data_IF_028624167595
#
_entry.id   IF_028624167595
#
_cell.length_a   1.000
_cell.length_b   1.000
_cell.length_c   1.000
_cell.angle_alpha   90.00
_cell.angle_beta   90.00
_cell.angle_gamma   90.00
#
_symmetry.space_group_name_H-M   'P 1'
#
loop_
_entity.id
_entity.type
_entity.pdbx_description
1 polymer ?
#
# COMPACT_ATOMS: atom_id res chain seq x y z
N UNK A 1 -3.75 5.16 20.43
CA UNK A 1 -3.99 6.35 19.23
C UNK A 1 -2.46 6.10 18.32
N UNK A 2 -2.68 5.88 17.24
CA UNK A 2 -1.63 5.43 15.83
C UNK A 2 -0.84 6.62 16.00
N UNK A 3 0.34 6.75 15.95
CA UNK A 3 1.11 7.87 15.30
C UNK A 3 2.29 7.78 14.38
N UNK A 4 2.42 8.64 13.30
CA UNK A 4 2.78 8.22 12.67
C UNK A 4 4.53 9.78 12.59
N UNK A 5 5.48 9.41 12.28
CA UNK A 5 6.29 10.17 12.16
C UNK A 5 6.90 10.54 10.38
N UNK A 6 6.26 11.94 10.35
CA UNK A 6 7.01 13.06 8.96
C UNK A 6 8.26 13.61 8.97
N UNK A 7 9.13 13.29 8.18
CA UNK A 7 10.49 14.53 8.26
C UNK A 7 10.24 15.00 7.39
N UNK A 8 10.45 16.75 7.81
CA UNK A 8 10.82 17.42 6.67
C UNK A 8 11.86 17.29 5.37
N UNK A 9 12.49 18.19 4.80
CA UNK A 9 13.49 18.27 3.56
C UNK A 9 14.62 18.63 4.50
N UNK A 10 14.24 19.31 5.39
CA UNK A 10 15.59 19.92 6.86
C UNK A 10 15.82 19.33 7.34
N UNK A 11 15.18 17.93 7.46
CA UNK A 11 15.66 16.62 8.80
C UNK A 11 14.27 16.92 10.24
N UNK A 12 13.86 18.10 9.71
CA UNK A 12 12.92 18.25 10.85
C UNK A 12 11.96 16.62 10.95
N UNK A 13 11.77 16.45 12.47
CA UNK A 13 10.41 15.29 12.37
C UNK A 13 9.64 15.92 13.49
N UNK A 14 8.48 15.12 13.07
CA UNK A 14 7.23 15.63 13.68
C UNK A 14 6.17 13.95 13.51
N UNK A 15 5.56 14.17 15.02
CA UNK A 15 4.28 13.04 15.15
C UNK A 15 3.45 13.53 14.95
N UNK A 16 2.37 13.15 13.99
CA UNK A 16 1.10 13.07 13.75
C UNK A 16 0.53 11.91 14.31
N UNK A 17 -0.63 12.20 14.54
CA UNK A 17 -2.08 11.21 14.49
C UNK A 17 -2.23 10.39 13.35
N UNK A 18 -2.38 9.50 13.10
CA UNK A 18 -2.19 8.71 11.65
C UNK A 18 -3.84 8.83 11.26
N UNK A 19 -5.01 9.54 11.75
CA UNK A 19 -6.14 9.42 11.13
C UNK A 19 -6.05 11.07 10.26
N UNK A 20 -5.40 11.88 10.99
CA UNK A 20 -4.86 13.32 10.68
C UNK A 20 -4.19 13.37 9.61
N UNK A 21 -3.30 12.60 9.44
CA UNK A 21 -2.19 12.49 8.81
C UNK A 21 -2.74 11.68 7.27
N UNK A 22 -3.38 11.11 7.93
CA UNK A 22 -4.07 10.04 6.66
C UNK A 22 -4.96 11.07 5.36
N UNK A 23 -6.25 11.59 5.79
CA UNK A 23 -6.93 12.65 5.81
C UNK A 23 -6.25 13.78 5.26
N UNK A 24 -5.38 14.21 5.78
CA UNK A 24 -4.43 15.37 5.10
C UNK A 24 -3.97 15.17 3.78
N UNK A 25 -3.10 14.22 3.95
CA UNK A 25 -2.55 13.79 2.51
C UNK A 25 -3.58 13.06 1.28
N UNK A 26 -4.63 12.33 1.78
CA UNK A 26 -5.59 12.24 0.74
C UNK A 26 -6.21 13.54 0.59
N UNK A 27 -6.52 14.79 0.76
CA UNK A 27 -6.70 15.90 0.43
C UNK A 27 -5.72 16.59 -0.59
N UNK A 28 -4.30 16.63 -0.20
CA UNK A 28 -3.18 16.60 -0.64
C UNK A 28 -2.73 16.28 -1.98
N UNK A 29 -3.15 15.22 -1.81
CA UNK A 29 -3.00 14.33 -3.04
C UNK A 29 -3.87 14.27 -4.26
N UNK A 30 -5.33 14.47 -3.53
CA UNK A 30 -6.74 14.77 -4.65
C UNK A 30 -6.36 16.41 -5.27
N UNK A 31 -5.52 17.25 -4.79
CA UNK A 31 -5.11 18.87 -5.01
C UNK A 31 -3.87 18.58 -6.35
N UNK A 32 -2.89 17.38 -5.89
CA UNK A 32 -1.78 17.58 -6.29
C UNK A 32 -2.10 16.55 -8.01
N UNK A 33 -3.63 16.08 -8.31
CA UNK A 33 -3.65 14.88 -9.38
C UNK A 33 -4.24 15.84 -10.21
N UNK A 34 -5.11 16.96 -10.14
CA UNK A 34 -5.78 17.81 -10.90
C UNK A 34 -5.62 19.40 -10.08
N UNK A 35 -4.55 20.37 -10.24
CA UNK A 35 -4.57 21.31 -9.88
C UNK A 35 -5.58 22.37 -10.31
N UNK A 36 -5.33 22.31 -11.80
CA UNK A 36 -6.72 23.08 -12.33
C UNK A 36 -8.21 23.42 -11.79
N UNK A 37 -8.68 22.14 -11.47
CA UNK A 37 -10.07 21.87 -10.97
C UNK A 37 -10.03 21.44 -9.74
N UNK A 38 -8.98 20.95 -8.79
CA UNK A 38 -9.37 20.62 -7.51
C UNK A 38 -9.67 22.04 -6.60
N UNK A 39 -10.51 20.97 -5.63
CA UNK A 39 -10.84 22.09 -4.48
C UNK A 39 -9.55 21.90 -3.35
N UNK A 40 -9.35 23.58 -3.28
CA UNK A 40 -8.19 24.10 -1.95
C UNK A 40 -7.94 23.13 -1.25
N UNK A 41 -6.81 22.77 -0.90
CA UNK A 41 -6.15 22.09 -0.03
C UNK A 41 -6.83 22.50 1.67
N UNK A 42 -6.86 21.94 2.60
CA UNK A 42 -7.26 22.43 4.14
C UNK A 42 -5.95 22.50 3.96
N UNK A 43 -6.06 23.43 5.67
CA UNK A 43 -5.10 24.02 6.13
C UNK A 43 -4.18 22.60 6.41
N UNK A 44 -4.60 21.84 6.95
CA UNK A 44 -3.86 20.62 7.58
C UNK A 44 -2.66 19.70 6.52
N UNK A 45 -3.43 19.62 5.21
CA UNK A 45 -2.89 19.07 4.27
C UNK A 45 -1.85 20.31 3.54
N UNK A 46 -1.96 21.59 3.60
CA UNK A 46 -1.11 22.73 3.49
C UNK A 46 0.21 22.50 4.44
N UNK A 47 -0.21 21.93 5.20
CA UNK A 47 0.98 21.92 6.49
C UNK A 47 1.51 20.97 6.31
N UNK A 48 1.17 19.58 5.67
CA UNK A 48 1.68 18.28 5.29
C UNK A 48 2.22 17.95 4.16
N UNK A 49 2.19 18.88 3.24
CA UNK A 49 2.81 19.31 1.86
C UNK A 49 4.00 19.62 2.29
N UNK A 50 4.29 20.45 3.72
CA UNK A 50 5.81 21.01 3.85
C UNK A 50 6.93 19.76 4.34
N UNK A 51 6.39 18.63 4.94
CA UNK A 51 7.29 17.19 4.96
C UNK A 51 7.22 16.39 3.91
N UNK A 52 6.16 16.34 3.10
CA UNK A 52 6.23 15.13 1.58
C UNK A 52 6.04 16.21 0.60
N UNK A 53 6.30 16.79 0.50
CA UNK A 53 6.47 17.94 -0.95
C UNK A 53 5.33 17.83 -1.81
N UNK A 54 5.92 18.26 -3.01
CA UNK A 54 4.37 18.30 -3.91
C UNK A 54 4.64 17.31 -5.24
N UNK A 55 5.70 15.88 -5.00
CA UNK A 55 5.58 15.30 -6.00
C UNK A 55 4.51 13.83 -5.55
N UNK A 56 3.78 13.67 -6.44
CA UNK A 56 2.11 13.08 -6.63
C UNK A 56 2.14 12.10 -6.12
N UNK A 57 3.59 11.36 -7.06
CA UNK A 57 4.11 9.64 -6.67
C UNK A 57 4.55 9.80 -5.12
N UNK A 58 5.59 9.80 -4.44
CA UNK A 58 5.91 10.16 -3.16
C UNK A 58 4.59 10.35 -2.39
N UNK A 59 3.98 10.91 -2.64
CA UNK A 59 2.39 11.33 -1.76
C UNK A 59 1.73 10.61 -1.73
N UNK A 60 1.22 9.64 -3.02
CA UNK A 60 0.80 7.97 -3.28
C UNK A 60 1.38 7.13 -2.51
N UNK A 61 2.40 7.01 -2.49
CA UNK A 61 3.59 6.15 -1.69
C UNK A 61 3.09 5.89 -0.11
N UNK A 62 3.22 7.48 0.49
CA UNK A 62 2.78 7.55 1.64
C UNK A 62 1.65 6.93 2.14
N UNK A 63 0.49 7.38 1.31
CA UNK A 63 -0.87 7.43 1.09
C UNK A 63 -1.08 5.69 1.34
N UNK A 64 -0.32 5.05 0.04
CA UNK A 64 -0.21 3.36 0.21
C UNK A 64 0.39 2.81 1.68
N UNK A 65 1.29 3.55 1.96
CA UNK A 65 1.92 2.81 3.65
C UNK A 65 1.10 2.98 4.60
N UNK A 66 0.25 3.89 4.51
CA UNK A 66 -0.78 4.46 5.83
C UNK A 66 -1.43 3.59 5.87
N UNK A 67 -2.11 3.35 4.29
CA UNK A 67 -3.54 2.72 4.14
C UNK A 67 -3.10 1.20 4.37
N UNK A 68 -1.98 0.83 4.39
CA UNK A 68 -1.23 -0.48 4.94
C UNK A 68 -1.87 -0.88 6.24
N UNK A 69 -1.82 0.29 7.36
CA UNK A 69 -2.23 0.22 8.45
C UNK A 69 -3.79 0.35 8.69
N UNK A 70 -4.54 1.03 8.13
CA UNK A 70 -6.11 0.89 7.60
C UNK A 70 -6.57 -0.73 7.35
N UNK A 71 -7.01 -1.53 7.76
CA UNK A 71 -7.84 -2.94 7.79
C UNK A 71 -6.71 -3.89 7.66
N UNK A 72 -6.00 -3.72 8.52
CA UNK A 72 -4.72 -4.92 9.44
C UNK A 72 -3.86 -5.07 7.76
N UNK A 73 -3.88 -4.53 6.21
CA UNK A 73 -3.22 -4.68 5.41
C UNK A 73 -1.44 -5.56 5.80
N UNK A 74 -0.97 -4.81 6.44
CA UNK A 74 0.73 -5.50 7.16
C UNK A 74 0.49 -6.91 7.70
N UNK A 75 -0.26 -7.19 8.54
CA UNK A 75 -0.79 -8.16 8.95
C UNK A 75 -0.96 -9.30 8.09
N UNK A 76 -2.30 -8.93 6.89
CA UNK A 76 -2.54 -9.98 6.21
C UNK A 76 -1.55 -10.29 5.04
N UNK A 77 -0.66 -9.11 4.59
CA UNK A 77 0.64 -9.74 3.95
C UNK A 77 1.59 -10.60 5.11
N UNK A 78 2.03 -10.36 6.09
CA UNK A 78 2.85 -11.41 6.83
C UNK A 78 2.21 -12.70 6.74
N UNK A 79 1.01 -12.94 7.19
CA UNK A 79 0.27 -13.95 7.00
C UNK A 79 0.66 -14.96 5.93
N UNK A 80 0.75 -13.92 4.72
CA UNK A 80 0.91 -14.79 3.40
C UNK A 80 2.05 -15.11 2.71
N UNK A 81 2.83 -14.05 3.41
CA UNK A 81 4.48 -14.05 3.44
C UNK A 81 5.27 -15.48 4.57
N UNK A 82 4.70 -15.81 5.75
CA UNK A 82 4.89 -16.45 6.47
C UNK A 82 5.20 -17.81 6.40
N UNK A 83 3.72 -18.24 5.26
CA UNK A 83 3.62 -19.23 5.02
C UNK A 83 4.02 -19.85 3.28
N UNK A 84 4.24 -19.08 2.79
CA UNK A 84 4.74 -19.07 1.31
C UNK A 84 6.38 -19.31 1.31
N UNK A 85 6.48 -20.18 0.72
CA UNK A 85 8.29 -19.93 0.24
C UNK A 85 8.44 -19.11 -0.96
N UNK A 86 7.28 -18.70 -1.49
CA UNK A 86 7.10 -17.74 -2.37
C UNK A 86 8.02 -16.30 -2.24
N UNK A 87 8.68 -15.51 -2.67
CA UNK A 87 8.96 -14.45 -2.98
C UNK A 87 7.80 -13.43 -3.02
N UNK A 88 7.65 -12.30 -2.35
CA UNK A 88 7.25 -10.84 -2.52
C UNK A 88 7.03 -10.54 -3.76
N UNK A 89 8.24 -11.01 -4.49
CA UNK A 89 7.82 -10.66 -6.35
C UNK A 89 6.72 -11.82 -6.81
N UNK A 90 6.61 -12.86 -6.59
CA UNK A 90 6.06 -13.64 -6.89
C UNK A 90 4.85 -13.70 -6.29
N UNK A 91 3.78 -13.26 -4.84
CA UNK A 91 3.38 -13.23 -4.32
C UNK A 91 2.48 -11.79 -5.25
N UNK A 92 3.48 -11.28 -5.66
CA UNK A 92 2.85 -9.63 -6.02
C UNK A 92 1.98 -10.00 -7.62
N UNK A 93 2.55 -10.79 -8.53
CA UNK A 93 2.50 -11.17 -10.14
C UNK A 93 1.10 -12.09 -9.34
N UNK A 94 0.74 -12.92 -8.52
CA UNK A 94 -0.36 -13.76 -8.39
C UNK A 94 -1.25 -13.07 -7.83
N UNK A 95 -1.17 -11.67 -6.86
CA UNK A 95 -2.26 -11.05 -6.80
C UNK A 95 -2.96 -10.52 -7.73
N UNK A 96 -1.56 -10.10 -8.19
CA UNK A 96 -2.18 -9.23 -9.90
C UNK A 96 -3.23 -10.08 -10.85
N UNK A 97 -2.57 -11.01 -10.79
CA UNK A 97 -3.45 -12.44 -11.69
C UNK A 97 -4.44 -12.85 -11.49
N UNK A 98 -4.98 -12.43 -10.21
CA UNK A 98 -6.30 -12.46 -9.90
C UNK A 98 -7.05 -11.88 -10.70
N UNK A 99 -8.24 -12.34 -11.22
CA UNK A 99 -9.22 -12.01 -12.28
C UNK A 99 -8.62 -11.20 -13.65
N UNK A 100 -7.31 -11.76 -13.74
CA UNK A 100 -6.70 -12.03 -15.36
C UNK A 100 -7.38 -12.83 -16.01
N UNK A 101 -8.08 -12.62 -17.05
CA UNK A 101 -8.50 -13.21 -18.04
C UNK A 101 -7.73 -13.86 -19.07
N UNK A 102 -6.48 -13.20 -19.16
CA UNK A 102 -5.59 -13.52 -20.49
C UNK A 102 -4.27 -14.37 -19.85
N UNK A 103 -4.57 -14.56 -18.63
CA UNK A 103 -3.44 -15.68 -18.19
C UNK A 103 -3.30 -16.99 -18.56
N UNK A 104 -2.07 -17.26 -18.57
CA UNK A 104 -1.60 -18.90 -19.72
C UNK A 104 -0.78 -19.27 -18.48
N UNK A 105 -1.07 -20.84 -18.19
CA UNK A 105 -0.84 -21.53 -17.34
C UNK A 105 0.26 -22.22 -17.57
N UNK A 106 2.11 -21.74 -17.01
CA UNK A 106 3.04 -22.27 -17.59
C UNK A 106 3.12 -24.16 -17.15
N UNK A 107 2.43 -24.74 -16.43
CA UNK A 107 2.17 -25.91 -15.96
C UNK A 107 1.43 -26.45 -15.53
N UNK A 108 0.59 -27.52 -15.40
CA UNK A 108 -0.44 -28.28 -14.62
C UNK A 108 0.24 -27.67 -13.19
N UNK A 109 1.09 -28.28 -12.35
CA UNK A 109 1.54 -28.44 -11.31
C UNK A 109 1.81 -27.39 -10.84
N UNK A 110 2.56 -26.24 -11.30
CA UNK A 110 2.86 -24.53 -11.28
C UNK A 110 1.28 -24.22 -11.17
N UNK A 111 0.25 -24.71 -12.07
CA UNK A 111 -1.23 -23.80 -11.71
C UNK A 111 -1.48 -24.30 -10.13
N UNK A 112 -1.82 -25.42 -10.06
CA UNK A 112 -2.07 -25.86 -8.60
C UNK A 112 -1.37 -25.38 -7.51
N UNK A 113 -0.38 -24.87 -7.78
CA UNK A 113 0.46 -24.39 -6.32
C UNK A 113 -0.02 -22.92 -6.37
N UNK A 114 -0.11 -22.14 -7.46
CA UNK A 114 -0.68 -20.70 -7.52
C UNK A 114 -2.15 -20.44 -7.43
N UNK A 115 -2.85 -21.63 -7.46
CA UNK A 115 -4.41 -21.63 -7.47
C UNK A 115 -4.72 -21.51 -5.56
N UNK A 116 -4.07 -22.74 -4.83
CA UNK A 116 -3.82 -22.85 -3.60
C UNK A 116 -3.21 -21.39 -2.62
N UNK A 117 -2.26 -21.01 -3.38
CA UNK A 117 -2.06 -19.08 -2.99
C UNK A 117 -3.12 -18.41 -3.30
N UNK A 118 -3.67 -18.20 -4.12
CA UNK A 118 -5.00 -17.48 -4.62
C UNK A 118 -6.58 -17.86 -3.68
N UNK A 119 -6.84 -19.45 -3.45
CA UNK A 119 -7.10 -19.39 -2.28
C UNK A 119 -7.20 -18.64 -0.76
N UNK A 120 -5.71 -18.41 -0.95
CA UNK A 120 -5.27 -18.05 0.51
C UNK A 120 -5.51 -16.66 0.62
N UNK A 121 -5.22 -16.04 -0.14
CA UNK A 121 -5.26 -14.36 -0.11
C UNK A 121 -6.72 -14.66 -0.29
N UNK A 122 -7.86 -14.61 -1.50
CA UNK A 122 -9.17 -15.28 -0.65
C UNK A 122 -9.48 -15.27 0.41
N UNK A 123 -8.97 -15.72 1.01
CA UNK A 123 -9.30 -16.11 2.60
C UNK A 123 -9.13 -15.08 3.38
N UNK A 124 -7.87 -14.65 3.13
CA UNK A 124 -6.91 -13.50 4.25
C UNK A 124 -7.56 -12.34 3.41
N UNK A 125 -8.44 -12.31 2.28
CA UNK A 125 -8.78 -10.67 1.63
C UNK A 125 -10.17 -10.57 2.33
N UNK A 126 -11.11 -12.21 2.69
CA UNK A 126 -12.04 -12.00 2.47
C UNK A 126 -13.20 -12.16 1.76
N UNK A 127 -12.58 -12.29 0.21
CA UNK A 127 -12.90 -12.48 -1.01
C UNK A 127 -13.09 -10.50 -1.58
N UNK A 128 -12.81 -9.64 -0.70
CA UNK A 128 -13.02 -8.50 -1.04
C UNK A 128 -12.22 -7.84 -1.59
N UNK A 129 -12.68 -7.67 -2.90
CA UNK A 129 -11.62 -6.78 -4.38
C UNK A 129 -11.02 -5.71 -3.64
N UNK A 130 -11.73 -5.10 -3.02
CA UNK A 130 -10.74 -3.92 -2.45
C UNK A 130 -9.67 -3.69 -1.82
N UNK A 131 -10.17 -4.76 -0.68
CA UNK A 131 -8.41 -5.30 0.20
C UNK A 131 -7.38 -5.87 -0.81
N UNK A 132 -8.01 -6.90 -1.42
CA UNK A 132 -7.36 -7.37 -2.04
C UNK A 132 -6.36 -6.53 -3.33
N UNK A 133 -7.30 -5.02 -3.77
CA UNK A 133 -6.64 -3.95 -4.93
C UNK A 133 -5.29 -3.43 -3.78
N UNK A 134 -5.58 -2.92 -2.51
CA UNK A 134 -4.60 -2.39 -1.64
C UNK A 134 -3.77 -3.04 -1.01
N UNK A 135 -4.05 -4.46 -0.67
CA UNK A 135 -3.14 -5.16 -0.48
C UNK A 135 -1.91 -5.32 -1.64
N UNK A 136 -2.35 -5.27 -3.13
CA UNK A 136 -1.50 -5.77 -3.86
C UNK A 136 -0.74 -4.40 -4.22
N UNK A 137 -1.47 -3.21 -4.02
CA UNK A 137 -0.55 -1.80 -4.00
C UNK A 137 0.55 -1.72 -3.07
N UNK A 138 -0.04 -2.00 -1.99
CA UNK A 138 1.15 -2.01 -0.40
C UNK A 138 2.25 -3.56 -1.23
N UNK A 139 2.08 -4.54 -1.54
CA UNK A 139 2.94 -5.61 -1.79
C UNK A 139 3.90 -4.91 -2.91
N UNK A 140 3.33 -4.10 -4.00
CA UNK A 140 4.20 -3.22 -4.99
C UNK A 140 5.09 -2.52 -4.40
N UNK A 141 4.97 -2.12 -3.57
CA UNK A 141 5.83 -0.42 -2.58
C UNK A 141 7.17 -1.60 -1.92
N UNK A 142 7.22 -2.90 -1.38
CA UNK A 142 7.76 -3.81 -1.02
C UNK A 142 8.67 -4.29 -2.32
N UNK A 143 8.33 -5.26 -3.38
CA UNK A 143 8.41 -5.16 -4.97
C UNK A 143 9.43 -4.24 -5.02
N UNK A 144 8.86 -2.95 -5.05
CA UNK A 144 10.07 -1.63 -5.28
C UNK A 144 11.45 -0.87 -4.60
N UNK A 145 11.45 -1.81 -3.91
CA UNK A 145 12.13 -1.47 -2.56
C UNK A 145 11.88 -0.25 -2.09
N UNK A 146 10.76 0.44 -2.05
CA UNK A 146 10.50 1.44 -1.76
C UNK A 146 9.78 1.40 0.05
N UNK A 147 9.66 0.37 0.42
CA UNK A 147 9.33 -0.67 1.62
C UNK A 147 10.45 -1.36 1.85
N UNK A 148 10.89 -1.22 3.45
CA UNK A 148 11.61 -2.90 3.64
C UNK A 148 10.90 -3.55 4.94
N UNK A 149 10.99 -4.52 4.95
CA UNK A 149 10.19 -5.29 6.33
C UNK A 149 10.74 -5.27 7.39
N UNK A 150 12.02 -4.53 7.73
CA UNK A 150 11.78 -3.63 8.99
C UNK A 150 11.12 -2.56 9.21
N UNK A 151 10.29 -2.02 8.62
CA UNK A 151 8.98 -1.19 8.88
C UNK A 151 7.95 -1.80 9.30
N UNK A 152 7.70 -3.46 8.91
CA UNK A 152 6.64 -4.30 9.25
C UNK A 152 6.78 -4.71 10.83
N UNK A 153 8.47 -4.35 11.77
CA UNK A 153 8.30 -5.23 12.86
C UNK A 153 7.99 -3.31 13.45
N UNK A 154 7.13 -3.23 13.96
CA UNK A 154 6.64 -2.28 15.14
C UNK A 154 6.65 -2.39 16.38
#
# INVERSE_FOLDING_TARGET
MQLVTLTAPDGHKERWDFKTTYLALLSWYSYLKDTDNAKEPTRIAKLISKFVGNDITQVHMLLTYLDGFNNNLYSKLSLLMHDSSKSMVQLYFIMKSINNTDYLPHSKQKERQRQKTIERINQITNNDPETLKRLTELTKLFVNGQLHYSNMEG
#
